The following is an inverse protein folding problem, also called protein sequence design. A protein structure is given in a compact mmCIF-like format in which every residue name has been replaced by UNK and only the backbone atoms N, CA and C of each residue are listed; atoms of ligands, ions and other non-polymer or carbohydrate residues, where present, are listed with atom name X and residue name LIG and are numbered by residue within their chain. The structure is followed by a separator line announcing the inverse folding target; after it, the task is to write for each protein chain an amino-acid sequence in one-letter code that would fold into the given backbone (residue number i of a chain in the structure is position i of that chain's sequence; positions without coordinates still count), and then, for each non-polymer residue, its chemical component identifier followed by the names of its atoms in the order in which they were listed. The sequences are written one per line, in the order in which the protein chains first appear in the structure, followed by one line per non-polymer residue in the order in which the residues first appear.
data_IF_478654202405
#
_entry.id   IF_478654202405
#
_cell.length_a   1.000
_cell.length_b   1.000
_cell.length_c   1.000
_cell.angle_alpha   90.00
_cell.angle_beta   90.00
_cell.angle_gamma   90.00
#
_symmetry.space_group_name_H-M   'P 1'
#
loop_
_entity.id
_entity.type
_entity.pdbx_description
1 polymer ?
#
# COMPACT_ATOMS: atom_id res chain seq x y z
N UNK A 1 -10.46 -23.84 -57.67
CA UNK A 1 -10.47 -22.90 -58.30
C UNK A 1 -11.61 -22.02 -57.65
N UNK A 2 -11.42 -20.95 -56.96
CA UNK A 2 -12.51 -19.69 -56.66
C UNK A 2 -11.30 -18.47 -56.51
N UNK A 3 -12.50 -17.94 -57.15
CA UNK A 3 -12.04 -15.95 -57.81
C UNK A 3 -12.03 -15.10 -56.47
N UNK A 4 -10.86 -14.20 -56.68
CA UNK A 4 -10.61 -13.26 -56.23
C UNK A 4 -11.74 -11.66 -56.13
N UNK A 5 -11.43 -11.09 -55.61
CA UNK A 5 -12.16 -9.30 -54.79
C UNK A 5 -13.37 -9.16 -55.21
N UNK A 6 -13.67 -8.22 -54.89
CA UNK A 6 -13.23 -6.70 -54.08
C UNK A 6 -13.49 -6.39 -52.97
N UNK A 7 -13.10 -5.73 -51.91
CA UNK A 7 -13.05 -5.13 -51.42
C UNK A 7 -14.16 -3.66 -51.61
N UNK A 8 -15.26 -3.55 -50.64
CA UNK A 8 -16.00 -2.03 -50.92
C UNK A 8 -15.52 -1.00 -50.22
N UNK A 9 -15.41 0.34 -50.19
CA UNK A 9 -15.24 1.11 -49.75
C UNK A 9 -16.35 2.36 -49.62
N UNK A 10 -17.42 2.03 -48.61
CA UNK A 10 -18.53 3.04 -48.74
C UNK A 10 -18.26 3.79 -47.60
N UNK A 11 -17.76 5.12 -47.52
CA UNK A 11 -18.42 6.46 -47.44
C UNK A 11 -18.47 6.72 -45.87
N UNK A 12 -17.25 7.53 -45.26
CA UNK A 12 -17.64 8.29 -43.93
C UNK A 12 -18.40 9.52 -44.17
N UNK A 13 -19.67 9.71 -43.91
CA UNK A 13 -20.40 10.86 -43.85
C UNK A 13 -19.52 11.71 -42.72
N UNK A 14 -19.01 12.45 -42.71
CA UNK A 14 -18.43 13.74 -42.22
C UNK A 14 -19.33 14.30 -42.03
N UNK A 15 -20.39 14.37 -40.83
CA UNK A 15 -21.64 15.40 -40.40
C UNK A 15 -20.82 16.85 -39.73
N UNK A 16 -20.55 17.91 -40.71
CA UNK A 16 -20.34 19.11 -40.82
C UNK A 16 -21.03 18.97 -39.31
N UNK A 17 -20.76 19.10 -38.17
CA UNK A 17 -21.39 19.56 -36.77
C UNK A 17 -20.55 21.45 -37.08
N UNK A 18 -21.43 22.03 -36.95
CA UNK A 18 -21.35 23.79 -36.89
C UNK A 18 -20.99 24.03 -35.58
N UNK A 19 -20.28 24.79 -35.11
CA UNK A 19 -19.91 25.33 -33.88
C UNK A 19 -20.48 26.37 -33.19
N UNK A 20 -21.56 26.15 -33.00
CA UNK A 20 -22.89 27.14 -32.21
C UNK A 20 -23.86 26.47 -31.53
N UNK A 21 -23.63 25.96 -30.29
CA UNK A 21 -24.25 26.52 -29.21
C UNK A 21 -23.51 25.26 -27.70
N UNK A 22 -22.94 25.98 -27.08
CA UNK A 22 -22.28 25.59 -25.83
C UNK A 22 -23.55 25.63 -25.24
N UNK A 23 -24.35 24.75 -24.74
CA UNK A 23 -25.13 24.70 -23.44
C UNK A 23 -24.67 24.62 -22.43
N UNK A 24 -25.00 25.84 -21.76
CA UNK A 24 -24.27 26.34 -20.33
C UNK A 24 -24.19 25.30 -19.99
N UNK A 25 -22.59 25.40 -18.99
CA UNK A 25 -22.25 24.59 -18.39
C UNK A 25 -23.44 24.05 -17.19
N UNK A 26 -23.64 22.82 -17.22
CA UNK A 26 -24.24 21.96 -16.53
C UNK A 26 -23.77 22.23 -15.32
N UNK A 27 -24.41 22.60 -14.23
CA UNK A 27 -23.81 22.38 -12.41
C UNK A 27 -23.18 21.04 -12.58
N UNK A 28 -21.99 21.00 -12.08
CA UNK A 28 -21.56 19.89 -11.61
C UNK A 28 -21.89 19.84 -10.33
N UNK A 29 -23.35 19.63 -10.18
CA UNK A 29 -23.83 19.19 -8.98
C UNK A 29 -22.78 18.24 -8.27
N UNK A 30 -21.60 18.73 -7.29
CA UNK A 30 -21.02 18.43 -6.68
C UNK A 30 -21.22 17.59 -5.45
N UNK A 31 -21.81 16.59 -5.41
CA UNK A 31 -22.18 15.02 -4.43
C UNK A 31 -21.36 15.68 -3.65
N UNK A 32 -21.50 16.46 -2.48
CA UNK A 32 -20.37 16.27 -1.26
C UNK A 32 -21.05 15.20 -0.46
N UNK A 33 -20.49 14.18 -0.32
CA UNK A 33 -20.51 13.18 -0.16
C UNK A 33 -20.60 13.45 1.60
N UNK A 34 -21.44 13.05 2.25
CA UNK A 34 -21.77 12.98 3.57
C UNK A 34 -20.32 13.44 4.22
N UNK A 35 -19.91 14.07 5.14
CA UNK A 35 -18.53 14.25 5.46
C UNK A 35 -18.60 13.09 6.81
N UNK A 36 -19.81 12.76 7.34
CA UNK A 36 -19.84 12.10 7.90
C UNK A 36 -19.66 10.48 7.88
N UNK A 37 -19.94 10.51 6.58
CA UNK A 37 -19.38 8.73 6.23
C UNK A 37 -18.08 8.24 6.16
N UNK A 38 -17.45 9.86 5.74
CA UNK A 38 -15.82 9.56 5.36
C UNK A 38 -14.81 9.90 6.32
N UNK A 39 -15.97 10.81 7.82
CA UNK A 39 -15.31 10.21 9.03
C UNK A 39 -15.50 9.56 9.93
N UNK A 40 -16.53 8.48 9.83
CA UNK A 40 -17.00 7.33 10.05
C UNK A 40 -15.66 5.79 9.67
N UNK A 41 -15.31 5.96 8.26
CA UNK A 41 -14.61 5.69 7.74
C UNK A 41 -13.53 5.72 8.21
N UNK A 42 -12.76 6.90 8.67
CA UNK A 42 -11.59 6.85 9.47
C UNK A 42 -11.17 6.27 10.47
N UNK A 43 -12.77 6.20 11.21
CA UNK A 43 -12.41 6.16 12.39
C UNK A 43 -12.72 4.25 13.07
N UNK A 44 -13.13 3.75 11.56
CA UNK A 44 -13.44 2.65 11.51
C UNK A 44 -11.90 1.97 11.09
N UNK A 45 -11.43 2.68 10.13
CA UNK A 45 -9.80 1.90 9.85
C UNK A 45 -9.43 2.16 10.97
N UNK A 46 -9.13 3.45 11.92
CA UNK A 46 -8.06 3.30 13.23
C UNK A 46 -8.45 1.86 13.81
N UNK A 47 -9.83 1.82 14.20
CA UNK A 47 -9.97 0.48 14.75
C UNK A 47 -9.61 -0.49 14.67
N UNK A 48 -9.75 -0.83 13.09
CA UNK A 48 -9.08 -2.36 12.65
C UNK A 48 -7.66 -2.38 12.11
N UNK A 49 -7.01 -1.37 12.10
CA UNK A 49 -5.75 -1.38 12.67
C UNK A 49 -5.12 -1.87 13.72
N UNK A 50 -5.60 -1.11 14.98
CA UNK A 50 -6.04 -1.29 16.51
C UNK A 50 -6.32 -3.04 16.56
N UNK A 51 -6.97 -3.30 15.88
CA UNK A 51 -7.57 -4.59 16.42
C UNK A 51 -6.56 -5.71 15.55
N UNK A 52 -6.40 -5.53 14.69
CA UNK A 52 -5.47 -6.43 13.38
C UNK A 52 -3.83 -7.05 14.70
N UNK A 53 -3.29 -5.54 15.09
CA UNK A 53 -2.37 -6.22 16.01
C UNK A 53 -2.60 -6.62 17.50
N UNK A 54 -4.12 -6.31 18.30
CA UNK A 54 -4.42 -7.07 19.25
C UNK A 54 -4.93 -8.60 18.95
N UNK A 55 -5.05 -8.96 18.21
CA UNK A 55 -6.00 -10.27 17.78
C UNK A 55 -4.69 -10.88 17.46
N UNK A 56 -3.40 -10.41 16.48
CA UNK A 56 -2.23 -11.49 16.03
C UNK A 56 -1.39 -11.70 17.40
N UNK A 57 -1.26 -10.89 18.24
CA UNK A 57 -0.70 -11.10 19.39
C UNK A 57 -1.71 -11.64 20.81
N UNK A 58 -2.92 -11.56 20.11
CA UNK A 58 -3.40 -12.33 21.29
C UNK A 58 -3.28 -13.93 21.62
N UNK A 59 -2.24 -14.38 20.47
CA UNK A 59 -2.02 -15.76 20.24
C UNK A 59 -0.68 -16.16 20.40
N UNK A 60 0.13 -15.20 20.63
CA UNK A 60 1.78 -15.27 21.35
C UNK A 60 2.07 -15.25 22.72
N UNK A 61 2.71 -16.55 22.82
CA UNK A 61 3.86 -16.77 23.95
C UNK A 61 4.31 -15.58 23.96
N UNK A 62 4.72 -15.37 25.21
CA UNK A 62 5.78 -14.10 25.91
C UNK A 62 7.10 -14.21 25.06
N UNK A 63 7.87 -15.61 24.87
CA UNK A 63 8.89 -15.67 24.38
C UNK A 63 8.55 -15.09 22.78
N UNK A 64 7.65 -15.30 22.29
CA UNK A 64 7.11 -15.25 20.46
C UNK A 64 7.35 -13.80 20.14
N UNK A 65 6.48 -13.40 21.93
CA UNK A 65 6.41 -11.85 21.44
C UNK A 65 7.35 -11.19 21.56
N UNK A 66 8.80 -11.73 22.32
CA UNK A 66 9.98 -10.92 23.12
C UNK A 66 11.18 -11.33 21.59
N UNK A 67 10.78 -12.63 20.81
CA UNK A 67 11.57 -12.48 19.78
C UNK A 67 11.07 -11.80 18.33
N UNK A 68 9.84 -11.43 18.26
CA UNK A 68 9.41 -10.80 17.74
C UNK A 68 10.14 -8.94 17.58
N UNK A 69 9.60 -8.32 18.86
CA UNK A 69 10.36 -6.89 19.34
C UNK A 69 11.68 -7.13 19.03
N UNK A 70 12.66 -7.98 19.14
CA UNK A 70 13.79 -8.02 18.76
C UNK A 70 14.16 -7.72 17.34
N UNK A 71 13.38 -8.76 16.27
CA UNK A 71 13.69 -8.45 15.35
C UNK A 71 13.48 -6.94 14.38
N UNK A 72 12.41 -6.11 15.29
CA UNK A 72 11.69 -4.61 15.16
C UNK A 72 12.92 -3.95 15.83
N UNK A 73 13.65 -4.29 16.41
CA UNK A 73 14.53 -3.89 17.01
C UNK A 73 15.61 -3.93 15.86
N UNK A 74 16.12 -4.46 15.18
CA UNK A 74 17.06 -4.83 14.28
C UNK A 74 16.89 -4.29 12.92
N UNK A 75 15.15 -4.04 12.82
CA UNK A 75 14.48 -3.09 11.56
C UNK A 75 14.66 -1.83 11.88
N UNK A 76 14.92 -1.66 13.24
CA UNK A 76 14.65 0.05 13.44
C UNK A 76 16.28 0.42 13.47
N UNK A 77 16.98 -0.42 14.06
CA UNK A 77 18.70 0.05 13.72
C UNK A 77 18.85 0.09 12.03
N UNK A 78 18.31 -1.02 11.40
CA UNK A 78 18.52 -0.27 10.19
C UNK A 78 17.81 0.56 9.06
N UNK A 79 16.73 1.30 9.68
CA UNK A 79 16.46 2.37 8.65
C UNK A 79 16.82 3.61 9.56
N UNK A 80 17.22 3.21 10.89
CA UNK A 80 17.86 4.35 11.50
C UNK A 80 19.22 5.12 10.68
N UNK A 81 19.94 3.60 10.20
CA UNK A 81 21.13 3.81 9.37
C UNK A 81 21.17 4.91 8.52
N UNK A 82 19.11 4.91 7.83
CA UNK A 82 19.26 5.83 6.64
C UNK A 82 18.73 7.18 7.24
N UNK A 83 18.87 7.19 8.37
CA UNK A 83 18.30 8.58 8.74
C UNK A 83 16.75 8.84 9.28
N UNK A 84 15.82 7.68 9.37
CA UNK A 84 14.29 7.31 9.76
C UNK A 84 14.24 6.92 10.95
N UNK A 85 13.70 7.37 11.96
CA UNK A 85 13.66 7.02 13.61
C UNK A 85 11.82 6.19 13.43
N UNK A 86 12.00 5.31 13.38
CA UNK A 86 10.81 4.75 14.37
C UNK A 86 11.20 3.22 15.32
N UNK A 87 10.60 3.63 16.94
CA UNK A 87 10.90 2.38 17.54
C UNK A 87 10.49 0.78 17.28
N UNK A 88 10.73 -0.03 17.84
CA UNK A 88 10.32 -1.47 17.82
C UNK A 88 8.86 -1.29 18.58
N UNK A 89 8.71 -0.38 19.32
CA UNK A 89 7.10 -0.76 19.92
C UNK A 89 6.06 0.54 19.59
N UNK A 90 6.63 1.08 18.22
CA UNK A 90 5.99 2.07 17.51
C UNK A 90 5.10 1.19 16.52
N UNK A 91 6.56 -0.12 15.63
CA UNK A 91 6.28 -0.72 14.65
C UNK A 91 5.29 -2.01 15.02
N UNK A 92 5.30 -2.15 16.45
CA UNK A 92 4.79 -3.20 17.35
C UNK A 92 3.17 -3.31 17.60
N UNK A 93 2.88 -1.63 17.60
CA UNK A 93 1.45 -1.15 17.85
C UNK A 93 0.83 -0.46 17.51
N UNK A 94 1.40 0.12 16.23
CA UNK A 94 0.80 1.24 15.11
C UNK A 94 1.14 0.91 13.79
N UNK A 95 -0.02 0.76 13.16
CA UNK A 95 0.35 1.08 11.81
C UNK A 95 1.09 2.00 10.68
N UNK A 96 0.50 3.40 11.70
CA UNK A 96 1.26 4.51 10.58
C UNK A 96 2.52 4.52 11.03
N UNK A 97 3.49 3.34 11.48
CA UNK A 97 4.35 3.56 12.20
C UNK A 97 5.37 3.15 10.75
N UNK A 98 4.31 1.76 9.89
CA UNK A 98 4.97 1.67 8.84
C UNK A 98 4.78 1.81 7.42
N UNK A 99 3.56 3.21 7.69
CA UNK A 99 4.22 4.17 6.63
C UNK A 99 4.87 3.95 5.67
N UNK A 100 5.16 3.96 4.30
CA UNK A 100 5.82 4.22 3.45
C UNK A 100 6.92 2.59 3.06
N UNK A 101 6.40 1.48 3.65
CA UNK A 101 7.05 0.39 3.62
C UNK A 101 6.97 -0.08 2.42
N UNK A 102 8.67 -0.68 1.63
CA UNK A 102 8.18 -1.14 0.49
C UNK A 102 8.75 -2.58 0.19
N UNK A 103 8.64 -3.09 -0.47
CA UNK A 103 9.64 -4.24 -0.93
C UNK A 103 11.00 -3.88 -0.67
N UNK A 104 11.23 -2.71 -1.46
CA UNK A 104 12.75 -2.55 -1.68
C UNK A 104 13.41 -2.31 -0.23
N UNK A 105 12.34 -1.79 0.93
CA UNK A 105 13.53 -1.94 1.93
C UNK A 105 13.54 -3.07 3.00
N UNK A 106 12.72 -3.89 2.79
CA UNK A 106 12.83 -5.18 2.57
C UNK A 106 13.77 -5.96 2.42
N UNK A 107 14.02 -5.86 1.44
CA UNK A 107 15.27 -6.14 0.40
C UNK A 107 16.32 -5.76 0.91
N UNK A 108 16.48 -4.42 1.29
CA UNK A 108 17.62 -4.02 1.62
C UNK A 108 18.28 -4.30 3.46
N UNK A 109 16.78 -4.37 4.03
CA UNK A 109 17.41 -5.07 5.51
C UNK A 109 17.52 -6.43 5.81
N UNK A 110 17.35 -7.02 4.51
CA UNK A 110 17.93 -8.91 4.47
C UNK A 110 19.33 -8.35 3.82
N UNK A 111 19.83 -7.56 3.13
CA UNK A 111 21.44 -7.36 2.35
C UNK A 111 22.20 -7.33 3.71
N UNK A 112 21.22 -6.00 4.72
CA UNK A 112 22.45 -5.56 5.51
C UNK A 112 22.50 -6.58 7.27
N UNK A 113 21.68 -7.03 6.79
CA UNK A 113 21.51 -8.29 8.21
C UNK A 113 22.73 -9.62 7.26
N UNK A 114 22.74 -9.90 5.77
CA UNK A 114 23.64 -10.53 5.24
C UNK A 114 25.39 -10.04 5.44
N UNK A 115 25.52 -8.76 5.26
CA UNK A 115 26.52 -8.33 5.48
C UNK A 115 27.44 -8.21 6.81
N UNK A 116 26.22 -8.50 8.24
CA UNK A 116 26.63 -8.39 9.19
C UNK A 116 26.42 -9.91 10.01
N UNK A 117 26.45 -10.26 8.89
CA UNK A 117 27.10 -12.35 8.91
C UNK A 117 26.25 -12.74 9.88
N UNK A 118 24.70 -12.14 9.98
CA UNK A 118 23.49 -13.08 10.77
C UNK A 118 23.37 -14.26 10.14
N UNK A 119 22.90 -15.77 11.28
CA UNK A 119 22.98 -16.85 10.97
C UNK A 119 21.40 -16.72 9.75
N UNK A 120 21.40 -17.50 8.45
CA UNK A 120 20.28 -17.38 7.70
C UNK A 120 19.02 -17.80 8.60
N UNK A 121 18.99 -18.54 9.77
CA UNK A 121 17.38 -18.70 9.92
C UNK A 121 17.14 -17.57 10.67
N UNK A 122 17.91 -16.60 11.09
CA UNK A 122 17.28 -15.13 12.03
C UNK A 122 16.87 -14.43 10.64
N UNK A 123 18.02 -14.54 9.40
CA UNK A 123 17.40 -13.88 8.36
C UNK A 123 16.18 -14.43 8.00
N UNK A 124 15.31 -15.45 7.82
CA UNK A 124 14.26 -15.82 7.17
C UNK A 124 13.22 -15.51 8.58
N UNK A 125 14.09 -15.10 10.06
CA UNK A 125 12.74 -15.43 10.97
C UNK A 125 12.53 -13.67 11.31
N UNK A 126 13.52 -12.83 11.05
CA UNK A 126 12.90 -11.53 10.29
C UNK A 126 12.30 -10.86 9.68
N UNK A 127 12.59 -11.42 8.73
CA UNK A 127 11.44 -10.74 7.27
C UNK A 127 10.57 -11.90 6.88
N UNK A 128 10.01 -13.23 8.10
CA UNK A 128 8.87 -13.84 7.57
C UNK A 128 7.59 -13.24 8.32
#
# INVERSE_FOLDING_TARGET
MSTKKPRSRDEYTVVLVSPETSPARGEREGHSYDDHLALAGQVADRFAQSDAFTEAQATWTANTRRRYLNDLELFSAYIKSAHIERSAEALFNDAEAWRGMTFGLLKGFKTWLEQRGYATGTIKGSIS
#
